data_IF_847980395887
#
_entry.id   IF_847980395887
#
_cell.length_a   1.000
_cell.length_b   1.000
_cell.length_c   1.000
_cell.angle_alpha   90.00
_cell.angle_beta   90.00
_cell.angle_gamma   90.00
#
_symmetry.space_group_name_H-M   'P 1'
#
loop_
_entity.id
_entity.type
_entity.pdbx_description
1 polymer ?
#
# COMPACT_ATOMS: atom_id res chain seq x y z
N UNK A 1 -10.98 2.15 -3.50
CA UNK A 1 -9.54 1.64 -3.16
C UNK A 1 -8.23 2.60 -3.50
N UNK A 2 -7.52 2.71 -2.86
CA UNK A 2 -5.80 3.08 -3.42
C UNK A 2 -5.68 3.19 -4.20
N UNK A 3 -5.75 2.06 -5.39
CA UNK A 3 -5.10 0.81 -6.38
C UNK A 3 -5.99 1.58 -7.35
N UNK A 4 -7.61 1.55 -6.98
CA UNK A 4 -8.75 2.49 -7.94
C UNK A 4 -8.08 3.98 -7.93
N UNK A 5 -7.89 4.54 -7.14
CA UNK A 5 -7.64 5.88 -6.75
C UNK A 5 -6.28 6.35 -7.99
N UNK A 6 -5.00 5.32 -8.14
CA UNK A 6 -3.94 5.47 -8.32
C UNK A 6 -4.62 5.58 -9.84
N UNK A 7 -5.10 4.44 -10.04
CA UNK A 7 -5.95 4.73 -12.08
C UNK A 7 -6.49 5.60 -11.92
N UNK A 8 -7.57 6.01 -11.91
CA UNK A 8 -8.29 6.92 -11.93
C UNK A 8 -7.61 8.15 -12.15
N UNK A 9 -6.77 8.73 -11.06
CA UNK A 9 -6.09 9.81 -11.03
C UNK A 9 -4.60 10.04 -12.43
N UNK A 10 -4.23 8.54 -12.44
CA UNK A 10 -3.44 8.73 -14.03
C UNK A 10 -4.31 8.95 -15.20
N UNK A 11 -5.16 7.95 -15.59
CA UNK A 11 -6.12 8.15 -16.55
C UNK A 11 -6.36 9.45 -16.61
N UNK A 12 -6.91 10.66 -15.51
CA UNK A 12 -7.21 11.96 -15.70
C UNK A 12 -6.06 13.07 -16.17
N UNK A 13 -5.20 12.50 -15.63
CA UNK A 13 -3.38 13.27 -15.79
C UNK A 13 -2.91 13.24 -17.22
N UNK A 14 -3.23 12.42 -17.91
CA UNK A 14 -3.06 11.72 -19.15
C UNK A 14 -4.14 12.51 -19.83
N UNK A 15 -5.05 12.04 -19.85
CA UNK A 15 -6.15 12.86 -20.80
C UNK A 15 -5.64 14.19 -20.52
N UNK A 16 -5.29 14.91 -19.48
CA UNK A 16 -5.03 16.45 -19.28
C UNK A 16 -3.96 17.06 -20.04
N UNK A 17 -3.06 15.77 -20.53
CA UNK A 17 -1.54 15.71 -20.50
C UNK A 17 -0.80 16.79 -19.79
N UNK A 18 -0.87 16.14 -18.45
CA UNK A 18 -0.37 16.72 -17.58
C UNK A 18 0.61 15.85 -16.83
N UNK A 19 1.85 15.63 -15.92
CA UNK A 19 2.84 14.56 -15.63
C UNK A 19 3.00 14.23 -13.93
N UNK A 20 2.08 15.00 -13.39
CA UNK A 20 1.80 14.92 -12.11
C UNK A 20 0.70 15.65 -11.43
N UNK A 21 0.53 15.08 -10.29
CA UNK A 21 -0.88 16.14 -9.51
C UNK A 21 -1.17 17.56 -9.83
N UNK A 22 0.66 18.16 -8.82
CA UNK A 22 0.83 19.31 -9.02
C UNK A 22 0.63 19.78 -10.22
N UNK A 23 0.70 19.80 -11.19
CA UNK A 23 0.31 20.15 -12.90
C UNK A 23 -1.00 19.85 -13.01
N UNK A 24 -1.70 18.91 -12.77
CA UNK A 24 -3.04 18.52 -13.22
C UNK A 24 -4.16 19.82 -12.49
N UNK A 25 -3.54 19.85 -10.71
CA UNK A 25 -4.27 21.20 -9.55
C UNK A 25 -4.15 22.33 -10.54
N UNK A 26 -2.84 22.46 -11.14
CA UNK A 26 -2.65 24.18 -11.54
C UNK A 26 -3.20 24.28 -12.79
N UNK A 27 -3.52 23.24 -13.66
CA UNK A 27 -4.33 23.70 -14.79
C UNK A 27 -6.13 23.70 -14.74
N UNK A 28 -6.62 23.38 -13.63
CA UNK A 28 -7.73 23.41 -13.02
C UNK A 28 -8.23 24.75 -12.42
N UNK A 29 -6.80 25.03 -11.51
CA UNK A 29 -7.09 26.45 -10.95
C UNK A 29 -6.96 28.06 -12.32
N UNK A 30 -6.01 27.53 -13.02
CA UNK A 30 -5.98 28.33 -14.14
C UNK A 30 -7.21 28.65 -14.67
N UNK A 31 -8.01 27.53 -15.52
CA UNK A 31 -8.94 27.14 -15.98
C UNK A 31 -10.15 28.06 -15.47
N UNK A 32 -10.39 27.72 -14.07
CA UNK A 32 -11.45 28.62 -13.09
C UNK A 32 -11.09 29.75 -13.07
N UNK A 33 -10.15 30.23 -12.68
CA UNK A 33 -9.39 31.78 -12.62
C UNK A 33 -9.95 32.57 -14.24
N UNK A 34 -9.86 32.06 -15.27
CA UNK A 34 -10.24 32.23 -16.75
C UNK A 34 -11.95 31.92 -17.01
N UNK A 35 -12.58 31.59 -16.10
CA UNK A 35 -13.98 30.88 -16.33
C UNK A 35 -14.37 30.32 -17.15
N UNK A 36 -13.32 29.14 -17.36
CA UNK A 36 -13.15 28.32 -18.17
C UNK A 36 -13.37 26.93 -17.16
N UNK A 37 -14.04 26.64 -16.85
CA UNK A 37 -14.32 25.19 -15.95
C UNK A 37 -14.02 24.21 -17.38
N UNK A 38 -13.57 22.57 -16.71
CA UNK A 38 -12.98 21.89 -17.26
C UNK A 38 -13.44 20.06 -16.99
N UNK A 39 -14.69 19.92 -18.43
CA UNK A 39 -15.34 19.04 -18.16
C UNK A 39 -14.12 17.38 -17.29
N UNK A 40 -14.83 16.78 -16.89
CA UNK A 40 -14.53 15.72 -16.58
C UNK A 40 -14.51 14.60 -17.55
N UNK A 41 -13.36 14.65 -18.33
CA UNK A 41 -13.73 13.37 -19.28
C UNK A 41 -13.57 12.20 -19.11
N UNK A 42 -13.82 11.79 -18.13
CA UNK A 42 -14.50 10.25 -17.46
C UNK A 42 -15.73 10.13 -17.26
N UNK A 43 -16.21 11.12 -17.37
CA UNK A 43 -18.00 11.40 -16.89
C UNK A 43 -18.24 11.13 -18.19
N UNK A 44 -19.37 9.93 -18.40
CA UNK A 44 -20.22 9.70 -20.01
C UNK A 44 -20.95 10.36 -20.18
N UNK A 45 -21.64 11.49 -19.26
CA UNK A 45 -22.75 12.06 -19.05
C UNK A 45 -22.26 13.45 -19.98
N UNK A 46 -20.93 13.95 -19.45
CA UNK A 46 -20.27 15.57 -19.52
C UNK A 46 -20.89 15.96 -19.00
N UNK A 47 -21.41 15.87 -17.64
CA UNK A 47 -21.86 16.96 -16.58
C UNK A 47 -21.23 17.55 -15.46
N UNK A 48 -19.90 16.63 -14.85
CA UNK A 48 -18.98 17.22 -14.22
C UNK A 48 -17.90 17.72 -14.68
N UNK A 49 -17.95 18.93 -13.71
CA UNK A 49 -16.08 19.42 -13.87
C UNK A 49 -15.54 19.14 -13.06
N UNK A 50 -14.44 18.90 -13.51
CA UNK A 50 -12.76 18.63 -12.83
C UNK A 50 -12.69 19.97 -11.81
N UNK A 51 -12.68 19.03 -10.55
CA UNK A 51 -12.10 19.75 -9.40
C UNK A 51 -10.55 19.41 -8.87
N UNK A 52 -10.14 20.27 -8.35
CA UNK A 52 -8.62 20.24 -7.96
C UNK A 52 -8.75 19.06 -7.00
N UNK A 53 -7.70 17.88 -7.04
CA UNK A 53 -7.62 16.62 -6.43
C UNK A 53 -6.24 16.94 -5.00
N UNK A 54 -7.05 16.22 -3.97
CA UNK A 54 -6.17 16.55 -2.50
C UNK A 54 -5.18 14.98 -3.04
N UNK A 55 -3.87 15.54 -1.99
CA UNK A 55 -3.19 14.30 -1.95
C UNK A 55 -3.58 13.09 -0.91
N UNK A 56 -3.18 11.98 -1.21
CA UNK A 56 -3.58 11.36 -0.66
C UNK A 56 -2.17 10.21 0.23
N UNK A 57 -2.36 10.23 1.97
CA UNK A 57 -1.70 9.81 2.48
C UNK A 57 -1.83 7.90 3.25
N UNK A 58 -1.35 7.18 2.81
CA UNK A 58 -1.62 5.96 3.11
C UNK A 58 -0.72 5.33 3.63
N UNK A 59 -1.42 5.11 5.19
CA UNK A 59 -0.68 4.91 6.64
C UNK A 59 -0.71 3.33 7.06
N UNK A 60 0.06 2.45 7.05
CA UNK A 60 0.15 1.10 7.50
C UNK A 60 0.70 0.83 8.73
N UNK A 61 0.52 1.21 10.11
CA UNK A 61 0.63 1.11 11.15
C UNK A 61 1.48 -0.16 11.57
N UNK A 62 1.49 -1.32 11.22
CA UNK A 62 2.03 -2.89 11.24
C UNK A 62 1.67 -3.37 10.05
N UNK A 63 2.74 -3.37 8.83
CA UNK A 63 3.01 -3.99 7.99
C UNK A 63 2.96 -5.56 7.89
N UNK A 64 3.74 -6.12 9.11
CA UNK A 64 4.23 -7.44 9.07
C UNK A 64 2.49 -8.16 8.80
N UNK A 65 1.69 -7.60 9.45
CA UNK A 65 0.64 -8.47 9.63
C UNK A 65 -0.69 -8.37 8.03
N UNK A 66 -0.18 -7.72 7.40
CA UNK A 66 -0.81 -7.86 6.20
C UNK A 66 0.17 -8.45 5.34
N UNK A 67 1.16 -8.60 5.54
CA UNK A 67 2.22 -9.52 4.77
C UNK A 67 1.66 -11.26 5.16
N UNK A 68 1.45 -11.46 6.81
CA UNK A 68 1.11 -12.56 7.17
C UNK A 68 0.19 -13.08 6.83
N UNK A 69 -0.95 -12.33 6.93
CA UNK A 69 -2.38 -12.92 5.94
C UNK A 69 -2.57 -13.29 4.79
N UNK A 70 -1.57 -12.17 3.63
CA UNK A 70 -2.05 -12.13 2.49
C UNK A 70 -0.60 -12.55 1.55
N UNK A 71 0.18 -12.21 1.63
CA UNK A 71 1.26 -12.76 1.36
C UNK A 71 1.85 -12.13 0.17
N UNK A 72 2.33 -12.86 -1.07
CA UNK A 72 3.07 -12.06 -2.08
C UNK A 72 1.82 -11.35 -2.88
N UNK A 73 0.48 -11.26 -2.54
CA UNK A 73 -0.41 -10.56 -3.17
C UNK A 73 -0.36 -8.80 -2.46
N UNK A 74 0.01 -8.68 -1.01
CA UNK A 74 0.34 -7.57 -0.82
C UNK A 74 1.79 -6.67 -1.10
N UNK A 75 2.46 -7.95 -1.12
CA UNK A 75 3.70 -7.10 -1.99
C UNK A 75 3.66 -6.76 -2.91
N UNK A 76 3.06 -6.91 -3.92
CA UNK A 76 2.58 -6.76 -5.44
C UNK A 76 2.38 -5.75 -5.60
N UNK A 77 0.95 -5.59 -4.98
CA UNK A 77 0.46 -4.56 -4.94
C UNK A 77 0.62 -3.53 -4.41
N UNK A 78 1.53 -3.04 -2.93
CA UNK A 78 2.65 -1.91 -2.45
C UNK A 78 3.27 -1.92 -3.56
N UNK A 79 3.59 -2.99 -4.25
CA UNK A 79 5.14 -2.38 -4.90
C UNK A 79 4.65 -1.72 -6.09
N UNK A 80 3.56 -1.95 -6.68
CA UNK A 80 3.25 -0.83 -8.09
C UNK A 80 2.32 0.32 -7.30
N UNK A 81 1.68 0.25 -6.12
CA UNK A 81 1.36 1.58 -5.75
C UNK A 81 2.68 2.82 -5.59
N UNK A 82 3.87 1.83 -5.24
CA UNK A 82 4.70 2.99 -4.48
C UNK A 82 5.41 3.24 -6.07
N UNK A 83 5.10 2.56 -7.40
CA UNK A 83 6.08 2.81 -8.30
C UNK A 83 4.70 4.06 -9.08
N UNK A 84 3.95 3.52 -9.17
CA UNK A 84 3.22 4.39 -9.74
C UNK A 84 2.15 5.76 -8.99
N UNK A 85 2.13 5.70 -7.86
CA UNK A 85 1.31 6.71 -7.08
C UNK A 85 1.91 8.09 -6.86
N UNK A 86 3.41 8.32 -6.99
CA UNK A 86 4.02 9.48 -6.46
C UNK A 86 3.71 10.58 -7.34
N UNK A 87 3.20 10.04 -8.81
CA UNK A 87 2.76 11.38 -9.88
C UNK A 87 1.46 11.50 -9.54
N UNK A 88 0.74 10.55 -9.03
CA UNK A 88 -0.32 10.28 -8.67
C UNK A 88 -1.10 11.24 -7.67
N UNK A 89 0.07 11.64 -6.51
CA UNK A 89 0.02 12.58 -5.53
C UNK A 89 -0.22 11.35 -4.08
N UNK A 90 0.27 10.62 -4.42
CA UNK A 90 -0.21 9.05 -3.54
C UNK A 90 1.18 8.78 -2.73
N UNK A 91 1.00 8.94 -1.49
CA UNK A 91 2.00 8.79 -0.39
C UNK A 91 2.04 7.40 0.56
N UNK A 92 2.95 6.52 0.55
CA UNK A 92 3.04 5.89 1.64
C UNK A 92 3.38 5.69 2.39
N UNK A 93 3.06 5.65 3.65
CA UNK A 93 3.94 5.18 4.99
C UNK A 93 3.88 3.93 5.59
N UNK A 94 4.68 2.91 5.56
CA UNK A 94 5.02 1.85 5.88
C UNK A 94 5.20 1.29 7.11
N UNK A 95 5.08 1.13 8.50
CA UNK A 95 6.02 0.85 9.61
C UNK A 95 5.62 -0.56 10.19
N UNK A 96 6.89 -0.91 10.37
CA UNK A 96 6.84 -2.28 11.07
C UNK A 96 7.20 -2.53 12.55
N UNK A 97 6.73 -3.30 13.42
CA UNK A 97 7.88 -3.93 14.89
C UNK A 97 8.13 -5.34 13.94
N UNK A 98 8.64 -5.42 13.21
CA UNK A 98 8.60 -6.89 12.60
C UNK A 98 9.54 -6.97 11.65
N UNK A 99 10.85 -6.70 11.53
CA UNK A 99 11.81 -6.27 10.59
C UNK A 99 12.55 -7.71 9.79
N UNK A 100 11.81 -8.59 9.55
CA UNK A 100 11.89 -9.59 9.21
C UNK A 100 12.12 -9.77 7.53
N UNK A 101 12.97 -10.43 6.98
CA UNK A 101 13.30 -10.51 5.25
C UNK A 101 12.08 -11.31 4.85
N UNK A 102 10.68 -11.82 5.40
CA UNK A 102 10.20 -12.34 4.79
C UNK A 102 8.83 -11.18 4.31
N UNK A 103 8.80 -10.12 5.47
CA UNK A 103 8.12 -8.42 5.80
C UNK A 103 8.88 -7.74 4.68
N UNK A 104 10.22 -7.23 5.07
CA UNK A 104 10.89 -6.33 4.30
C UNK A 104 11.95 -6.69 2.98
N UNK A 105 11.12 -7.41 2.13
CA UNK A 105 11.61 -8.28 0.84
C UNK A 105 11.89 -7.36 -0.02
N UNK A 106 12.88 -7.80 -0.80
CA UNK A 106 13.86 -7.23 -2.12
C UNK A 106 12.69 -6.12 -2.87
N UNK A 107 11.65 -6.94 -2.94
CA UNK A 107 10.68 -5.84 -3.85
C UNK A 107 10.33 -4.57 -2.97
N UNK A 108 9.77 -4.73 -1.79
CA UNK A 108 9.71 -3.66 -0.93
C UNK A 108 10.85 -2.75 -1.34
N UNK A 109 11.62 -2.88 -0.51
CA UNK A 109 12.94 -2.48 -0.77
C UNK A 109 13.03 -1.48 -1.88
N UNK A 110 13.04 -1.97 -3.24
CA UNK A 110 13.26 -1.51 -4.36
C UNK A 110 12.34 -0.36 -4.74
N UNK A 111 11.14 0.07 -4.35
CA UNK A 111 10.37 0.28 -4.44
C UNK A 111 9.90 1.48 -3.33
N UNK A 112 10.55 0.94 -1.86
CA UNK A 112 10.13 2.05 -0.92
C UNK A 112 11.75 2.20 -1.03
N UNK A 113 12.54 3.10 -1.27
CA UNK A 113 13.85 3.35 -1.02
C UNK A 113 14.41 4.20 0.15
N UNK A 114 13.07 5.17 0.68
CA UNK A 114 13.41 5.88 2.01
C UNK A 114 13.36 5.32 2.82
N UNK A 115 13.65 4.65 3.93
CA UNK A 115 14.20 4.06 5.17
C UNK A 115 14.27 4.74 6.53
N UNK A 116 13.70 4.46 7.27
CA UNK A 116 13.82 5.05 8.94
C UNK A 116 13.86 3.42 9.80
N UNK A 117 14.76 3.55 10.48
CA UNK A 117 15.42 2.56 11.19
C UNK A 117 15.51 3.31 12.60
N UNK A 118 14.48 3.04 13.27
CA UNK A 118 14.84 3.41 15.18
C UNK A 118 15.83 2.15 16.04
N UNK A 119 15.66 2.32 16.65
CA UNK A 119 16.72 1.16 18.02
C UNK A 119 16.17 -0.43 17.64
N UNK A 120 17.06 -1.05 16.54
CA UNK A 120 16.51 -2.12 16.74
C UNK A 120 17.32 -3.62 18.16
N UNK A 121 17.04 -4.46 18.37
CA UNK A 121 17.38 -5.55 19.16
C UNK A 121 18.81 -6.13 18.92
N UNK A 122 18.87 -6.59 17.16
CA UNK A 122 19.90 -6.93 16.43
C UNK A 122 20.87 -6.59 15.27
N UNK A 123 22.15 -6.50 15.21
CA UNK A 123 22.88 -6.22 13.84
C UNK A 123 21.89 -6.62 12.88
N UNK A 124 21.69 -7.50 12.97
CA UNK A 124 20.42 -8.62 11.90
C UNK A 124 19.29 -7.99 11.31
N UNK A 125 18.13 -7.19 12.64
CA UNK A 125 17.39 -6.29 11.78
C UNK A 125 17.82 -4.94 11.35
N UNK A 126 18.70 -4.50 11.91
CA UNK A 126 19.48 -2.99 11.20
C UNK A 126 20.08 -3.18 9.73
N UNK A 127 20.34 -4.57 9.29
CA UNK A 127 20.91 -4.74 7.97
C UNK A 127 19.41 -5.09 7.05
N UNK A 128 18.44 -5.68 7.34
CA UNK A 128 17.01 -6.41 6.88
C UNK A 128 16.61 -4.80 6.95
N UNK A 129 16.61 -3.94 7.62
CA UNK A 129 15.79 -2.24 7.46
C UNK A 129 16.50 -1.73 6.35
N UNK A 130 18.14 -1.57 6.68
CA UNK A 130 18.82 -0.33 6.28
C UNK A 130 19.95 -1.13 5.12
N UNK A 131 19.76 -2.49 4.76
CA UNK A 131 21.02 -2.84 3.98
C UNK A 131 22.70 -2.91 4.44
N UNK A 132 22.52 -2.24 6.04
CA UNK A 132 23.65 -1.96 6.71
C UNK A 132 23.18 -2.25 8.44
N UNK A 133 24.37 -2.46 9.26
CA UNK A 133 24.19 -2.37 10.83
C UNK A 133 24.38 -0.59 11.04
N UNK A 134 23.99 -0.76 12.39
CA UNK A 134 24.05 1.14 13.13
C UNK A 134 22.92 1.11 13.65
N UNK A 135 21.50 0.43 13.40
CA UNK A 135 20.36 0.92 14.44
C UNK A 135 20.20 0.09 15.86
N UNK A 136 21.52 -1.02 15.86
CA UNK A 136 21.32 -2.11 17.12
C UNK A 136 22.04 -0.74 18.12
N UNK A 137 22.68 0.25 17.78
CA UNK A 137 24.06 1.01 18.22
C UNK A 137 22.95 2.46 19.03
N UNK A 138 21.67 2.39 18.31
CA UNK A 138 20.98 3.91 18.87
C UNK A 138 20.66 3.49 20.32
N UNK A 139 20.30 5.35 20.71
CA UNK A 139 20.14 5.20 22.12
C UNK A 139 18.45 4.95 22.32
N UNK A 140 17.25 4.67 21.70
CA UNK A 140 15.87 4.82 21.69
C UNK A 140 15.45 6.35 21.88
N UNK A 141 14.39 6.64 22.13
CA UNK A 141 13.67 8.03 22.62
C UNK A 141 13.57 8.60 21.26
N UNK A 142 13.22 7.92 19.87
CA UNK A 142 13.31 8.88 18.67
C UNK A 142 14.46 9.20 18.21
N UNK A 143 16.03 8.26 18.79
CA UNK A 143 17.01 8.26 17.65
C UNK A 143 16.96 7.11 16.62
N UNK A 144 17.25 7.87 15.50
CA UNK A 144 16.95 7.13 14.29
C UNK A 144 17.98 7.04 13.25
N UNK A 145 18.13 6.64 12.29
CA UNK A 145 18.98 6.14 11.44
C UNK A 145 18.22 6.47 10.07
N UNK A 146 18.09 7.87 9.34
CA UNK A 146 17.67 8.17 7.87
C UNK A 146 18.22 7.68 6.95
N UNK A 147 17.82 6.89 5.97
CA UNK A 147 18.38 6.39 4.81
C UNK A 147 17.71 7.21 3.31
N UNK A 148 17.72 8.01 2.96
CA UNK A 148 16.89 8.71 1.79
C UNK A 148 16.99 8.36 0.51
N UNK A 149 16.59 8.56 -0.07
CA UNK A 149 16.61 7.42 -1.86
C UNK A 149 17.84 8.66 -2.21
N UNK A 150 18.22 6.79 -2.85
CA UNK A 150 19.59 7.13 -3.94
C UNK A 150 20.45 7.59 -3.14
N UNK A 151 20.94 7.63 -1.78
CA UNK A 151 22.32 7.87 -0.51
C UNK A 151 22.46 6.17 -0.21
N UNK A 152 23.49 5.85 -0.69
CA UNK A 152 24.43 4.75 0.91
C UNK A 152 24.27 4.80 1.85
N UNK A 153 24.27 5.59 2.54
CA UNK A 153 24.88 5.63 3.79
C UNK A 153 23.76 6.34 4.31
N UNK A 154 23.25 6.27 5.74
CA UNK A 154 22.14 6.60 6.39
C UNK A 154 22.57 8.11 7.52
N UNK A 155 22.01 8.95 7.92
CA UNK A 155 22.01 10.47 8.27
C UNK A 155 21.43 9.78 9.67
N UNK A 156 21.96 9.50 10.90
CA UNK A 156 21.62 9.83 12.50
C UNK A 156 20.72 11.43 12.42
N UNK A 157 20.12 10.71 12.95
CA UNK A 157 19.05 11.91 13.13
C UNK A 157 17.98 11.61 14.71
N UNK A 158 18.02 12.69 15.32
CA UNK A 158 17.71 12.50 16.56
C UNK A 158 15.91 12.75 16.49
N UNK A 159 14.80 12.34 16.73
CA UNK A 159 13.68 12.86 16.48
C UNK A 159 12.91 13.08 18.17
N UNK A 160 12.36 13.81 18.11
CA UNK A 160 11.47 13.86 19.49
C UNK A 160 10.77 12.21 20.14
N UNK A 161 11.20 12.19 21.27
CA UNK A 161 10.11 11.27 22.33
C UNK A 161 8.66 12.01 22.12
N UNK A 162 8.26 11.13 21.91
CA UNK A 162 6.08 11.29 21.84
C UNK A 162 5.63 10.66 22.63
N UNK A 163 5.92 10.80 24.36
CA UNK A 163 4.79 9.93 25.49
C UNK A 163 3.38 9.80 24.72
N UNK A 164 2.36 8.89 25.51
CA UNK A 164 1.01 8.53 25.23
C UNK A 164 0.19 9.41 25.72
N UNK A 165 0.69 10.60 26.31
CA UNK A 165 -0.12 11.75 26.74
C UNK A 165 -0.11 13.02 25.97
N UNK A 166 1.09 12.68 25.05
CA UNK A 166 1.42 13.74 23.75
C UNK A 166 0.25 13.69 23.05
N UNK A 167 0.36 11.99 22.26
CA UNK A 167 -0.06 11.02 21.10
C UNK A 167 -2.24 11.34 21.94
N UNK A 168 -2.49 11.34 23.19
CA UNK A 168 -3.86 11.74 23.26
C UNK A 168 -4.47 13.24 23.08
N UNK A 169 -2.89 13.83 23.28
CA UNK A 169 -3.63 15.33 23.27
C UNK A 169 -3.83 15.97 21.89
N UNK A 170 -2.82 15.41 20.52
CA UNK A 170 -2.61 15.61 19.03
C UNK A 170 -4.30 15.15 18.78
N UNK A 171 -4.10 13.52 19.26
CA UNK A 171 -5.67 12.75 18.89
C UNK A 171 -6.85 13.81 19.24
N UNK A 172 -6.98 13.95 20.34
CA UNK A 172 -8.19 15.25 20.59
C UNK A 172 -8.35 15.98 20.12
N UNK A 173 -7.58 17.00 20.05
CA UNK A 173 -7.24 18.29 19.16
C UNK A 173 -7.74 17.86 17.48
N UNK A 174 -7.61 17.13 16.92
CA UNK A 174 -8.12 16.93 15.92
C UNK A 174 -9.39 16.43 15.99
N UNK A 175 -10.19 15.45 16.64
CA UNK A 175 -11.66 15.04 17.21
C UNK A 175 -12.45 15.97 17.33
N UNK A 176 -11.83 17.13 18.28
CA UNK A 176 -12.54 18.53 17.91
C UNK A 176 -12.61 19.22 16.98
N UNK A 177 -11.74 19.52 15.88
CA UNK A 177 -11.84 20.33 14.75
C UNK A 177 -13.17 19.46 13.82
N UNK A 178 -13.54 18.17 13.49
CA UNK A 178 -14.28 17.52 12.84
C UNK A 178 -14.80 16.48 13.53
N UNK A 179 -15.64 16.22 12.90
CA UNK A 179 -16.24 14.64 13.05
C UNK A 179 -15.40 13.39 11.54
N UNK A 180 -15.14 12.40 11.73
CA UNK A 180 -14.58 11.65 10.88
C UNK A 180 -15.38 11.64 9.88
N UNK A 181 -15.04 11.37 8.62
CA UNK A 181 -16.07 11.42 7.32
C UNK A 181 -15.35 9.85 6.95
N UNK A 182 -16.30 8.64 7.43
CA UNK A 182 -15.97 7.46 6.77
C UNK A 182 -16.80 7.07 5.19
N UNK A 183 -15.36 6.48 4.82
CA UNK A 183 -16.11 6.60 3.68
C UNK A 183 -16.85 4.47 3.55
N UNK A 184 -18.10 4.15 3.05
CA UNK A 184 -18.42 3.06 4.08
C UNK A 184 -18.36 2.16 2.69
N UNK A 185 -18.13 2.45 1.87
CA UNK A 185 -17.87 1.28 0.61
C UNK A 185 -16.44 0.81 0.91
N UNK A 186 -15.81 1.26 1.65
CA UNK A 186 -14.19 0.67 2.17
C UNK A 186 -14.67 0.18 3.22
N UNK A 187 -15.89 0.27 4.15
CA UNK A 187 -15.83 -0.32 5.73
C UNK A 187 -17.11 -2.02 5.27
N UNK A 188 -17.88 -1.34 4.31
CA UNK A 188 -19.09 -2.61 3.58
C UNK A 188 -18.47 -3.38 2.81
N UNK A 189 -17.28 -3.09 2.15
CA UNK A 189 -16.83 -4.62 0.89
C UNK A 189 -15.88 -5.76 1.11
N UNK A 190 -16.80 -6.17 2.33
CA UNK A 190 -16.86 -7.81 2.50
C UNK A 190 -17.19 -8.86 1.69
N UNK A 191 -18.11 -8.23 0.56
CA UNK A 191 -18.53 -9.11 -0.67
C UNK A 191 -18.42 -8.43 -2.00
N UNK A 192 -17.54 -9.03 -3.30
CA UNK A 192 -17.67 -8.12 -4.28
C UNK A 192 -16.39 -7.11 -4.56
N UNK A 193 -15.38 -7.77 -4.52
CA UNK A 193 -14.48 -7.25 -5.18
C UNK A 193 -14.09 -7.99 -6.58
N UNK A 194 -15.30 -7.93 -7.25
CA UNK A 194 -14.78 -7.62 -8.99
C UNK A 194 -13.97 -7.35 -9.50
N UNK A 195 -13.58 -7.26 -10.43
CA UNK A 195 -11.98 -7.12 -11.31
C UNK A 195 -11.67 -5.94 -11.20
N UNK A 196 -10.76 -5.26 -10.80
CA UNK A 196 -10.48 -3.25 -10.79
C UNK A 196 -10.21 -3.53 -12.10
N UNK A 197 -11.06 -2.57 -12.91
CA UNK A 197 -10.37 -1.93 -13.74
C UNK A 197 -8.82 -1.70 -14.53
N UNK A 198 -8.58 -2.15 -15.22
CA UNK A 198 -7.18 -2.03 -15.44
C UNK A 198 -6.08 -2.88 -15.06
N UNK A 199 -6.50 -3.71 -14.14
CA UNK A 199 -5.90 -4.96 -13.57
C UNK A 199 -5.62 -6.45 -14.44
N UNK A 200 -5.77 -6.24 -15.68
CA UNK A 200 -5.47 -7.40 -16.46
C UNK A 200 -3.95 -7.99 -16.21
N UNK A 201 -4.26 -8.92 -15.43
CA UNK A 201 -2.69 -9.88 -14.88
C UNK A 201 -2.69 -9.76 -13.82
N UNK A 202 -3.67 -10.00 -12.81
CA UNK A 202 -3.12 -10.91 -11.70
C UNK A 202 -4.57 -11.47 -11.05
N UNK A 203 -4.75 -12.59 -12.34
CA UNK A 203 -6.36 -13.90 -12.02
C UNK A 203 -6.34 -13.75 -11.28
N UNK A 204 -7.24 -13.14 -10.18
CA UNK A 204 -7.67 -13.73 -8.87
C UNK A 204 -7.81 -15.45 -9.33
N UNK A 205 -7.32 -15.89 -8.33
CA UNK A 205 -7.38 -16.84 -8.16
C UNK A 205 -8.06 -17.10 -6.90
N UNK A 206 -9.75 -16.67 -7.89
CA UNK A 206 -10.88 -16.94 -7.45
C UNK A 206 -10.33 -18.67 -7.05
N UNK A 207 -10.47 -19.32 -6.37
CA UNK A 207 -10.40 -20.74 -5.71
C UNK A 207 -10.77 -21.60 -7.24
N UNK A 208 -9.98 -21.76 -8.06
CA UNK A 208 -9.53 -22.92 -9.14
C UNK A 208 -9.58 -24.36 -8.24
N UNK A 209 -11.01 -24.44 -7.73
CA UNK A 209 -11.32 -25.32 -8.06
C UNK A 209 -11.02 -26.12 -8.28
N UNK A 210 -9.78 -26.68 -8.78
CA UNK A 210 -9.52 -27.84 -9.64
C UNK A 210 -10.15 -28.63 -9.99
N UNK A 211 -10.25 -28.67 -11.22
CA UNK A 211 -11.84 -29.62 -11.86
C UNK A 211 -11.80 -30.99 -11.27
N UNK A 212 -10.33 -31.47 -10.87
CA UNK A 212 -10.22 -32.92 -9.81
C UNK A 212 -10.51 -32.73 -8.67
N UNK A 213 -10.55 -31.18 -7.96
CA UNK A 213 -10.66 -31.08 -6.27
C UNK A 213 -11.71 -32.28 -6.03
N UNK A 214 -12.84 -31.78 -6.39
CA UNK A 214 -14.04 -33.05 -5.85
C UNK A 214 -13.50 -34.27 -6.30
N UNK A 215 -13.07 -35.03 -7.54
CA UNK A 215 -13.33 -36.18 -7.26
C UNK A 215 -11.92 -36.72 -6.31
N UNK A 216 -10.58 -35.83 -5.88
CA UNK A 216 -9.99 -35.86 -4.84
C UNK A 216 -10.66 -35.84 -3.76
N UNK A 217 -11.62 -34.99 -3.24
CA UNK A 217 -12.36 -35.59 -1.95
C UNK A 217 -13.11 -36.76 -1.82
N UNK A 218 -13.70 -37.22 -3.17
CA UNK A 218 -14.71 -38.10 -2.91
C UNK A 218 -13.74 -39.27 -2.95
N UNK A 219 -12.49 -39.20 -3.80
CA UNK A 219 -11.76 -40.60 -3.20
C UNK A 219 -10.82 -40.85 -2.03
N UNK A 220 -10.72 -39.30 -1.05
CA UNK A 220 -10.17 -39.57 0.16
C UNK A 220 -11.30 -39.95 1.48
N UNK A 221 -12.12 -39.58 0.83
CA UNK A 221 -13.56 -39.75 2.00
C UNK A 221 -13.84 -41.62 1.58
N UNK A 222 -14.19 -41.96 0.41
CA UNK A 222 -14.01 -43.21 0.17
C UNK A 222 -12.73 -44.03 0.70
N UNK A 223 -11.68 -43.53 0.38
CA UNK A 223 -10.95 -44.18 0.66
C UNK A 223 -10.13 -44.34 2.26
N UNK A 224 -11.14 -43.10 3.25
CA UNK A 224 -10.82 -42.92 4.25
C UNK A 224 -9.28 -43.24 4.55
N UNK A 225 -7.96 -42.56 3.41
CA UNK A 225 -7.15 -42.42 3.72
C UNK A 225 -6.64 -41.08 3.24
N UNK A 226 -6.08 -39.66 3.88
CA UNK A 226 -5.33 -38.55 3.27
C UNK A 226 -4.21 -39.18 3.00
N UNK A 227 -3.95 -39.22 1.76
CA UNK A 227 -2.38 -39.05 1.10
C UNK A 227 -2.32 -38.86 -0.11
N UNK A 228 -1.38 -37.51 -0.35
CA UNK A 228 -1.20 -37.01 -1.50
C UNK A 228 -0.47 -37.76 -2.48
N UNK A 229 0.20 -38.85 -2.21
CA UNK A 229 1.00 -39.57 -2.98
C UNK A 229 -0.10 -40.86 -3.51
N UNK A 230 -1.85 -41.28 -2.93
CA UNK A 230 -2.51 -41.48 -3.66
C UNK A 230 -3.59 -40.79 -3.85
N UNK A 231 -4.12 -39.91 -3.47
CA UNK A 231 -4.63 -39.23 -4.77
C UNK A 231 -3.97 -38.72 -6.03
N UNK A 232 -2.72 -38.28 -6.01
CA UNK A 232 -1.93 -38.20 -7.52
C UNK A 232 -2.25 -39.63 -7.68
N UNK A 233 -1.64 -40.53 -7.75
CA UNK A 233 -1.92 -41.98 -8.36
C UNK A 233 -3.63 -42.16 -8.98
N UNK A 234 -4.72 -41.64 -8.67
CA UNK A 234 -5.69 -42.22 -8.91
C UNK A 234 -6.21 -40.75 -9.73
N UNK A 235 -5.81 -39.57 -9.75
CA UNK A 235 -5.79 -38.57 -10.82
C UNK A 235 -5.11 -38.12 -11.68
N UNK A 236 -4.11 -39.29 -12.19
CA UNK A 236 -3.59 -39.26 -12.97
C UNK A 236 -4.07 -39.46 -14.91
#
# INVERSE_FOLDING_TARGET
>A
SAASDVYKRQKLMSMMGVRNLAGFNKKIQDADKNGKQILNPLDEDEEEYLETLPSIVVVVDEFADMMMLVGKKVEHLIARIAQKARAAGIHLVLATQRPSVDVITGLIKANIPTRIAFQVSTKIDSRTILDQGGAEQLLGYGDMLYLPPGVGVPVRVHGAFVGDDEVHRVVNDWKSRAEPNYVDEIISSNQDTGPIPGWTGIESSSDEQDELYDEAVNFVIESRRASISAVQRKLR
#
